data_IF_893798796496
#
_entry.id   IF_893798796496
#
_cell.length_a   1.000
_cell.length_b   1.000
_cell.length_c   1.000
_cell.angle_alpha   90.00
_cell.angle_beta   90.00
_cell.angle_gamma   90.00
#
_symmetry.space_group_name_H-M   'P 1'
#
loop_
_entity.id
_entity.type
_entity.pdbx_description
1 polymer ?
#
# COMPACT_ATOMS: atom_id res chain seq x y z
N UNK A 1 15.51 14.98 19.09
CA UNK A 1 15.70 13.94 20.11
C UNK A 1 15.40 12.84 20.76
N UNK A 2 14.76 13.73 22.32
CA UNK A 2 13.62 12.90 23.20
C UNK A 2 12.32 12.18 22.77
N UNK A 3 11.90 13.24 21.83
CA UNK A 3 10.47 12.89 21.32
C UNK A 3 10.75 11.25 20.76
N UNK A 4 11.91 11.10 19.80
CA UNK A 4 11.49 10.05 19.29
C UNK A 4 12.30 8.91 20.34
N UNK A 5 13.08 9.20 20.89
CA UNK A 5 13.58 8.28 21.77
C UNK A 5 12.01 7.57 22.94
N UNK A 6 11.64 8.39 23.08
CA UNK A 6 9.79 8.09 24.06
C UNK A 6 9.34 7.48 23.13
N UNK A 7 8.89 7.52 22.02
CA UNK A 7 7.83 6.73 21.07
C UNK A 7 8.63 5.63 20.87
N UNK A 8 9.85 5.59 20.24
CA UNK A 8 10.46 4.47 19.75
C UNK A 8 10.66 3.41 20.73
N UNK A 9 10.28 3.68 22.18
CA UNK A 9 10.35 2.74 23.34
C UNK A 9 8.77 2.35 23.68
N UNK A 10 7.90 3.32 23.77
CA UNK A 10 6.70 2.83 24.13
C UNK A 10 5.51 2.20 22.88
N UNK A 11 5.95 2.29 21.70
CA UNK A 11 5.68 1.86 20.75
C UNK A 11 5.56 -0.47 20.88
N UNK A 12 4.62 -1.14 21.21
CA UNK A 12 4.59 -2.30 21.01
C UNK A 12 5.05 -2.94 20.25
N UNK A 13 6.21 -4.36 20.29
CA UNK A 13 5.95 -5.24 18.67
C UNK A 13 4.87 -5.07 17.65
N UNK A 14 5.53 -5.27 16.90
CA UNK A 14 4.40 -5.83 15.91
C UNK A 14 4.22 -7.06 15.30
N UNK A 15 3.45 -8.08 14.72
CA UNK A 15 3.71 -9.14 14.42
C UNK A 15 2.23 -9.10 13.46
N UNK A 16 2.58 -10.11 11.69
CA UNK A 16 1.51 -9.94 11.05
C UNK A 16 1.07 -11.50 11.40
N UNK A 17 -0.40 -11.26 11.36
CA UNK A 17 -1.59 -12.24 11.57
C UNK A 17 -1.85 -12.07 12.76
N UNK A 18 -1.24 -11.36 14.13
CA UNK A 18 -1.86 -10.99 15.48
C UNK A 18 -2.53 -9.78 15.40
N UNK A 19 -3.22 -9.99 16.16
CA UNK A 19 -4.14 -9.07 16.52
C UNK A 19 -2.80 -7.67 17.00
N UNK A 20 -2.89 -6.34 17.00
CA UNK A 20 -2.49 -5.61 17.13
C UNK A 20 -2.63 -4.67 18.70
N UNK A 21 -1.36 -4.31 19.18
CA UNK A 21 -1.89 -4.24 20.65
C UNK A 21 -2.24 -3.09 20.73
N UNK A 22 -1.90 -1.93 19.73
CA UNK A 22 -2.04 -0.44 19.41
C UNK A 22 -2.53 0.02 17.94
N UNK A 23 -3.70 0.64 18.22
CA UNK A 23 -4.71 0.95 16.79
C UNK A 23 -4.34 2.18 16.03
N UNK A 24 -4.63 2.18 15.34
CA UNK A 24 -4.11 2.83 14.07
C UNK A 24 -4.49 4.47 14.32
N UNK A 25 -5.63 4.89 15.35
CA UNK A 25 -6.19 6.20 16.08
C UNK A 25 -5.47 5.89 17.29
N UNK A 26 -4.91 5.73 17.79
CA UNK A 26 -3.81 5.90 19.37
C UNK A 26 -2.96 6.16 18.76
N UNK A 27 -1.97 5.39 17.57
CA UNK A 27 -0.88 5.70 16.92
C UNK A 27 -0.55 7.28 16.70
N UNK A 28 -2.13 7.40 16.00
CA UNK A 28 -2.25 9.01 15.41
C UNK A 28 -2.16 9.81 16.60
N UNK A 29 -3.03 9.43 17.59
CA UNK A 29 -2.78 10.42 18.93
C UNK A 29 -1.47 10.57 19.56
N UNK A 30 -0.71 9.52 19.83
CA UNK A 30 0.71 9.21 20.03
C UNK A 30 1.45 10.56 19.14
N UNK A 31 1.44 10.39 17.32
CA UNK A 31 2.11 10.95 16.75
C UNK A 31 1.61 12.36 16.76
N UNK A 32 0.68 12.94 16.78
CA UNK A 32 -0.13 14.38 17.01
C UNK A 32 0.61 15.08 18.47
N UNK A 33 0.36 14.30 19.10
CA UNK A 33 0.89 14.57 20.66
C UNK A 33 2.69 15.44 20.43
N UNK A 34 3.44 14.42 20.08
CA UNK A 34 4.94 14.17 20.15
C UNK A 34 5.76 14.88 18.97
N UNK A 35 4.87 14.58 17.65
CA UNK A 35 5.75 14.83 16.68
C UNK A 35 5.98 16.28 16.76
N UNK A 36 6.78 16.63 15.42
CA UNK A 36 7.09 18.58 15.07
C UNK A 36 5.79 18.40 13.85
N UNK A 37 5.44 19.86 13.49
CA UNK A 37 4.27 19.99 12.68
C UNK A 37 5.00 19.55 11.37
N UNK A 38 6.67 19.36 10.92
CA UNK A 38 7.41 18.75 9.83
C UNK A 38 7.38 17.63 9.95
N UNK A 39 7.40 16.73 10.46
CA UNK A 39 7.41 15.41 10.92
C UNK A 39 5.81 14.86 10.24
N UNK A 40 4.60 15.57 10.95
CA UNK A 40 3.37 15.56 10.75
C UNK A 40 2.88 15.33 9.41
N UNK A 41 3.66 16.02 8.71
CA UNK A 41 3.73 16.24 7.01
C UNK A 41 4.35 15.09 6.53
N UNK A 42 5.31 14.54 7.15
CA UNK A 42 5.80 13.27 6.14
C UNK A 42 4.64 11.75 6.82
N UNK A 43 4.08 12.04 7.84
CA UNK A 43 3.13 11.15 8.34
C UNK A 43 2.13 11.24 7.16
N UNK A 44 1.51 12.37 6.89
CA UNK A 44 0.65 12.40 6.16
C UNK A 44 0.73 12.07 4.49
N UNK A 45 2.23 12.48 3.99
CA UNK A 45 2.76 11.73 2.82
C UNK A 45 3.08 10.48 2.95
N UNK A 46 2.85 9.56 3.61
CA UNK A 46 2.65 8.40 4.05
C UNK A 46 1.32 7.86 3.92
N UNK A 47 0.05 8.46 4.29
CA UNK A 47 -1.39 8.38 4.34
C UNK A 47 -1.52 8.86 2.69
N UNK A 48 -0.97 9.47 2.06
CA UNK A 48 -1.64 10.10 0.74
C UNK A 48 -1.75 9.33 -0.26
N UNK A 49 -1.16 7.91 0.01
CA UNK A 49 -1.51 6.75 -1.38
C UNK A 49 -2.69 6.07 -0.70
N UNK A 50 -3.61 6.64 0.47
CA UNK A 50 -4.81 5.24 1.05
C UNK A 50 -5.63 6.77 0.49
N UNK A 51 -5.40 8.13 0.61
CA UNK A 51 -5.77 9.14 -0.11
C UNK A 51 -6.52 9.08 -1.52
N UNK A 52 -5.36 8.34 -2.13
CA UNK A 52 -5.91 8.39 -3.74
C UNK A 52 -6.54 6.76 -4.11
N UNK A 53 -6.33 5.84 -3.25
CA UNK A 53 -7.49 4.87 -3.09
C UNK A 53 -8.73 4.88 -2.49
N UNK A 54 -8.51 5.74 -2.01
CA UNK A 54 -10.29 6.16 -1.36
C UNK A 54 -10.81 7.02 -1.95
N UNK A 55 -10.07 7.43 -2.98
CA UNK A 55 -10.81 8.30 -4.27
C UNK A 55 -11.42 7.20 -5.63
N UNK A 56 -9.91 6.70 -5.93
CA UNK A 56 -10.62 5.06 -6.28
C UNK A 56 -11.98 3.96 -5.80
N UNK A 57 -11.80 4.42 -4.47
CA UNK A 57 -12.88 3.26 -3.85
C UNK A 57 -14.51 4.19 -4.21
N UNK A 58 -14.12 5.30 -3.74
CA UNK A 58 -15.32 6.00 -4.06
C UNK A 58 -15.99 5.85 -5.33
N UNK A 59 -15.16 5.65 -6.33
CA UNK A 59 -15.51 5.77 -7.62
C UNK A 59 -16.22 3.93 -8.06
N UNK A 60 -15.62 2.90 -7.47
CA UNK A 60 -15.91 2.01 -7.24
C UNK A 60 -17.20 1.41 -6.29
N UNK A 61 -18.02 2.67 -5.72
CA UNK A 61 -18.72 2.50 -4.57
C UNK A 61 -18.33 1.55 -3.48
N UNK A 62 -17.62 1.53 -3.24
CA UNK A 62 -16.43 0.35 -2.19
C UNK A 62 -16.06 0.97 -0.81
N UNK A 63 -16.26 0.42 0.54
CA UNK A 63 -15.93 0.89 1.79
C UNK A 63 -14.23 1.71 1.57
N UNK A 64 -14.38 2.98 1.89
CA UNK A 64 -13.24 3.67 2.24
C UNK A 64 -12.37 3.34 3.16
N UNK A 65 -10.89 3.51 3.11
CA UNK A 65 -10.22 3.31 4.38
C UNK A 65 -10.34 3.78 5.30
N UNK A 66 -10.29 4.02 6.37
CA UNK A 66 -10.85 4.84 7.76
C UNK A 66 -9.04 5.48 8.16
N UNK A 67 -8.12 5.30 7.26
CA UNK A 67 -6.70 5.36 8.19
C UNK A 67 -6.23 6.50 6.96
N UNK A 68 -7.00 6.97 5.85
CA UNK A 68 -5.95 7.76 4.61
C UNK A 68 -6.11 9.27 5.69
N UNK A 69 -5.75 10.61 5.28
CA UNK A 69 -6.07 11.85 5.77
C UNK A 69 -7.24 12.17 5.86
N UNK A 70 -8.15 11.99 4.76
CA UNK A 70 -9.66 12.26 4.66
C UNK A 70 -10.65 11.53 5.12
N UNK A 71 -11.61 11.97 5.96
CA UNK A 71 -12.74 10.71 6.12
C UNK A 71 -13.33 11.43 4.79
N UNK A 72 -14.47 10.43 4.95
CA UNK A 72 -15.96 10.58 3.53
C UNK A 72 -15.72 12.01 3.02
N UNK A 73 -16.66 12.80 4.24
CA UNK A 73 -17.12 14.39 4.06
C UNK A 73 -16.07 14.82 3.59
N UNK A 74 -14.92 14.87 4.29
CA UNK A 74 -13.61 15.79 4.15
C UNK A 74 -12.88 15.24 2.86
N UNK A 75 -13.25 14.16 2.34
CA UNK A 75 -12.77 13.86 1.04
C UNK A 75 -13.99 14.12 -0.07
N UNK A 76 -14.86 14.44 0.24
CA UNK A 76 -15.99 14.78 -1.04
C UNK A 76 -15.72 16.01 -0.58
N UNK A 77 -15.51 17.38 0.26
CA UNK A 77 -15.15 18.54 -0.28
C UNK A 77 -13.97 19.00 -0.56
N UNK A 78 -12.92 18.05 -0.28
CA UNK A 78 -11.88 17.91 -1.14
C UNK A 78 -11.59 17.96 -2.52
N UNK A 79 -12.76 16.99 -3.25
CA UNK A 79 -13.19 16.87 -5.24
C UNK A 79 -13.75 17.92 -4.99
N UNK A 80 -14.54 18.10 -4.33
CA UNK A 80 -15.63 19.67 -5.03
C UNK A 80 -14.70 21.09 -4.88
N UNK A 81 -13.80 21.04 -3.87
CA UNK A 81 -13.04 22.26 -4.29
C UNK A 81 -11.76 22.48 -4.47
N UNK A 82 -11.22 20.92 -5.00
CA UNK A 82 -9.90 20.91 -5.60
C UNK A 82 -8.83 21.21 -4.49
N UNK A 83 -9.30 20.74 -3.22
CA UNK A 83 -8.33 20.95 -2.60
C UNK A 83 -7.56 19.70 -1.90
N UNK A 84 -6.53 20.10 -1.03
CA UNK A 84 -5.89 18.62 -0.06
C UNK A 84 -5.55 17.71 -0.59
N UNK A 85 -6.42 16.92 -1.76
CA UNK A 85 -5.23 16.11 -2.78
C UNK A 85 -4.10 16.66 -3.29
N UNK A 86 -3.50 15.78 -4.29
CA UNK A 86 -2.08 15.95 -5.28
C UNK A 86 -3.18 16.90 -6.14
N UNK A 87 -2.20 17.51 -6.92
CA UNK A 87 -2.73 18.17 -8.22
C UNK A 87 -2.89 17.27 -9.52
N UNK A 88 -1.91 16.18 -9.64
CA UNK A 88 -2.01 14.93 -10.56
C UNK A 88 -3.61 14.64 -10.55
N UNK A 89 -4.57 14.26 -9.37
CA UNK A 89 -5.57 13.93 -9.47
C UNK A 89 -6.56 14.54 -10.27
N UNK A 90 -6.71 16.07 -9.93
CA UNK A 90 -7.57 16.90 -10.61
C UNK A 90 -7.38 17.09 -11.48
N UNK A 91 -5.99 16.83 -12.56
CA UNK A 91 -5.34 16.84 -14.32
C UNK A 91 -5.82 15.55 -14.24
N UNK A 92 -6.31 14.62 -13.54
CA UNK A 92 -6.93 12.96 -14.31
C UNK A 92 -8.31 13.47 -14.51
N UNK A 93 -8.84 14.12 -13.57
CA UNK A 93 -10.57 13.99 -13.38
C UNK A 93 -10.66 15.16 -14.69
N UNK A 94 -10.38 16.04 -14.68
CA UNK A 94 -10.32 16.71 -16.61
C UNK A 94 -10.62 15.97 -17.72
N UNK A 95 -9.39 15.35 -17.61
CA UNK A 95 -8.90 13.93 -18.46
C UNK A 95 -10.05 13.45 -18.95
N UNK A 96 -10.37 12.46 -18.07
CA UNK A 96 -11.33 11.32 -17.92
C UNK A 96 -12.44 11.84 -16.96
N UNK A 97 -13.40 12.25 -17.69
CA UNK A 97 -14.74 13.03 -17.47
C UNK A 97 -15.82 12.05 -17.14
N UNK A 98 -16.05 10.43 -17.65
CA UNK A 98 -17.05 9.28 -17.33
C UNK A 98 -16.31 8.68 -16.21
N UNK A 99 -16.82 7.98 -15.17
CA UNK A 99 -16.83 7.26 -14.36
C UNK A 99 -15.96 5.94 -14.92
N UNK A 100 -16.51 5.66 -15.78
CA UNK A 100 -16.17 3.92 -16.83
C UNK A 100 -14.73 4.34 -17.03
N UNK A 101 -14.28 5.76 -17.77
CA UNK A 101 -12.97 5.84 -18.08
C UNK A 101 -11.94 6.21 -17.42
N UNK A 102 -12.34 6.79 -15.85
CA UNK A 102 -11.41 7.12 -14.76
C UNK A 102 -11.11 5.84 -14.22
N UNK A 103 -12.21 4.21 -13.91
CA UNK A 103 -11.50 3.35 -13.32
C UNK A 103 -10.61 2.44 -14.54
N UNK A 104 -10.79 2.91 -15.70
CA UNK A 104 -9.74 2.25 -16.73
C UNK A 104 -8.41 2.78 -16.66
N UNK A 105 -8.42 4.13 -16.63
CA UNK A 105 -7.30 4.77 -16.24
C UNK A 105 -6.60 5.02 -15.41
N UNK A 106 -7.29 4.96 -14.30
CA UNK A 106 -6.86 5.02 -12.53
C UNK A 106 -5.52 5.08 -12.43
N UNK A 107 -5.11 4.20 -13.01
CA UNK A 107 -3.17 3.89 -12.85
C UNK A 107 -2.68 4.59 -12.91
N UNK A 108 -2.69 5.37 -13.89
CA UNK A 108 -2.07 6.38 -14.25
C UNK A 108 -1.41 7.65 -13.20
N UNK A 109 -2.95 7.10 -12.37
CA UNK A 109 -3.23 8.50 -10.81
C UNK A 109 -1.55 7.98 -9.68
N UNK A 110 -1.33 6.54 -9.68
CA UNK A 110 -0.83 5.62 -8.73
C UNK A 110 1.11 6.38 -9.24
N UNK A 111 0.89 5.59 -10.44
CA UNK A 111 2.00 6.24 -11.40
C UNK A 111 2.86 7.43 -11.48
N UNK A 112 2.08 8.55 -11.61
CA UNK A 112 2.22 9.96 -11.54
C UNK A 112 2.73 10.17 -10.12
N UNK A 113 1.72 9.55 -9.16
CA UNK A 113 2.09 10.06 -7.46
C UNK A 113 3.87 9.55 -7.45
N UNK A 114 3.74 7.87 -7.38
CA UNK A 114 4.68 7.62 -7.29
C UNK A 114 6.35 8.50 -8.04
N UNK A 115 5.71 8.79 -9.07
CA UNK A 115 7.02 9.26 -9.61
C UNK A 115 7.23 10.48 -9.44
N UNK A 116 6.14 11.07 -8.57
CA UNK A 116 7.01 12.91 -8.21
C UNK A 116 7.43 12.37 -6.58
N UNK A 117 6.62 10.88 -5.64
CA UNK A 117 7.47 10.89 -4.27
C UNK A 117 9.34 10.71 -4.90
N UNK A 118 9.18 9.71 -6.01
CA UNK A 118 10.67 9.53 -6.40
C UNK A 118 11.83 10.39 -6.33
N UNK A 119 11.57 11.58 -6.85
CA UNK A 119 11.79 13.14 -7.10
C UNK A 119 11.73 13.75 -6.57
N UNK A 120 10.69 13.88 -5.25
CA UNK A 120 10.69 15.00 -4.14
C UNK A 120 11.20 14.72 -2.73
N UNK A 121 10.84 13.37 -2.74
CA UNK A 121 10.86 12.23 -1.34
C UNK A 121 12.59 12.61 -1.03
N UNK A 122 12.71 11.88 0.05
CA UNK A 122 13.88 11.35 0.87
C UNK A 122 13.89 10.57 2.03
N UNK A 123 15.26 9.46 2.04
CA UNK A 123 15.22 8.86 3.07
C UNK A 123 14.13 7.73 2.66
N UNK A 124 13.46 7.00 4.26
CA UNK A 124 12.65 5.99 3.98
C UNK A 124 11.17 6.41 3.17
N UNK A 125 11.04 7.95 2.91
CA UNK A 125 9.92 8.11 1.81
C UNK A 125 10.16 7.63 0.50
N UNK A 126 10.88 7.73 0.42
CA UNK A 126 11.43 8.12 -1.03
C UNK A 126 11.72 6.22 -1.57
N UNK A 127 12.37 5.72 -0.44
CA UNK A 127 12.45 4.07 -0.77
C UNK A 127 11.25 3.34 -0.21
N UNK A 128 10.56 3.57 0.27
CA UNK A 128 9.16 3.02 1.26
C UNK A 128 8.31 3.60 -0.52
N UNK A 129 8.22 4.79 -1.34
CA UNK A 129 7.57 4.53 -2.51
C UNK A 129 7.95 4.17 -3.73
N UNK A 130 9.40 3.80 -3.29
CA UNK A 130 9.78 2.88 -4.76
C UNK A 130 9.53 1.92 -4.31
N UNK A 131 9.77 0.76 -3.43
CA UNK A 131 9.52 -0.34 -2.88
C UNK A 131 8.06 -0.50 -3.32
N UNK A 132 7.16 0.41 -2.89
CA UNK A 132 5.53 0.19 -3.24
C UNK A 132 5.50 0.42 -4.39
N UNK A 133 5.78 1.10 -5.76
CA UNK A 133 5.94 0.85 -7.17
C UNK A 133 6.51 -0.56 -7.71
N UNK A 134 7.92 -1.04 -7.54
CA UNK A 134 8.16 -2.29 -7.38
C UNK A 134 7.41 -3.12 -7.21
N UNK A 135 7.14 -3.79 -6.09
CA UNK A 135 6.14 -4.77 -6.25
C UNK A 135 5.26 -4.51 -6.57
N UNK A 136 4.65 -3.58 -6.98
CA UNK A 136 3.19 -3.67 -8.03
C UNK A 136 3.20 -3.64 -8.95
N UNK A 137 4.28 -3.50 -10.10
CA UNK A 137 4.60 -3.69 -11.57
C UNK A 137 5.06 -5.13 -11.37
N UNK A 138 5.71 -5.51 -10.39
CA UNK A 138 5.92 -7.21 -10.16
C UNK A 138 4.80 -8.30 -10.49
N UNK A 139 3.75 -8.04 -9.48
CA UNK A 139 2.70 -8.49 -9.28
C UNK A 139 1.53 -8.37 -10.69
N UNK A 140 1.43 -7.10 -11.02
CA UNK A 140 0.89 -7.07 -12.42
C UNK A 140 1.28 -7.80 -13.42
N UNK A 141 2.62 -7.90 -13.74
CA UNK A 141 3.40 -8.67 -14.29
C UNK A 141 2.96 -10.00 -14.01
N UNK A 142 3.41 -10.82 -12.65
CA UNK A 142 2.80 -12.17 -12.28
C UNK A 142 1.70 -12.29 -12.27
N UNK A 143 0.64 -11.80 -12.06
CA UNK A 143 -0.96 -11.86 -12.72
C UNK A 143 -1.27 -11.92 -14.44
N UNK A 144 -0.65 -10.93 -14.90
CA UNK A 144 -0.87 -11.32 -16.18
C UNK A 144 -0.66 -12.29 -17.10
N UNK A 145 1.21 -13.29 -16.61
CA UNK A 145 1.23 -14.24 -16.78
C UNK A 145 0.30 -15.36 -16.23
N UNK A 146 -0.30 -15.59 -15.32
CA UNK A 146 -0.95 -16.41 -14.67
C UNK A 146 -2.06 -16.87 -15.51
N UNK A 147 -3.16 -15.42 -15.90
CA UNK A 147 -3.84 -15.47 -16.14
C UNK A 147 -4.08 -14.88 -17.90
N UNK A 148 -2.88 -15.33 -18.61
CA UNK A 148 -2.65 -15.08 -20.06
C UNK A 148 -3.08 -13.91 -20.63
N UNK A 149 -2.64 -13.33 -19.83
CA UNK A 149 -3.16 -11.54 -20.16
C UNK A 149 -1.87 -11.42 -20.83
N UNK A 150 -1.85 -10.06 -21.67
CA UNK A 150 -0.36 -9.48 -22.12
C UNK A 150 0.00 -8.46 -21.21
N UNK A 151 1.25 -8.11 -20.52
CA UNK A 151 1.67 -7.11 -19.81
C UNK A 151 1.67 -6.40 -19.70
N UNK A 152 1.76 -5.81 -21.05
CA UNK A 152 1.96 -4.65 -22.06
C UNK A 152 0.34 -4.13 -21.68
N UNK A 153 -0.59 -4.54 -21.74
CA UNK A 153 -1.88 -3.77 -21.70
C UNK A 153 -2.26 -3.65 -19.55
N UNK A 154 -1.51 -4.08 -19.03
CA UNK A 154 -1.63 -3.74 -17.49
C UNK A 154 -0.51 -2.73 -16.80
N UNK A 155 0.58 -2.67 -17.99
CA UNK A 155 1.26 -1.92 -17.82
C UNK A 155 1.40 -0.41 -18.77
N UNK A 156 0.35 -0.07 -19.73
CA UNK A 156 0.19 0.85 -20.24
C UNK A 156 0.63 2.48 -20.36
N UNK A 157 0.68 2.33 -18.96
CA UNK A 157 0.95 3.77 -18.36
C UNK A 157 2.14 3.96 -17.88
N UNK A 158 2.93 2.88 -17.56
CA UNK A 158 4.02 2.66 -16.88
C UNK A 158 5.25 3.85 -18.45
N UNK A 159 6.60 3.78 -17.93
CA UNK A 159 7.67 3.92 -18.40
C UNK A 159 8.22 3.07 -19.46
N UNK A 160 8.19 2.45 -21.12
CA UNK A 160 8.36 0.89 -21.44
C UNK A 160 10.20 1.13 -21.32
N UNK A 161 11.08 1.58 -20.85
CA UNK A 161 12.76 2.68 -20.66
C UNK A 161 12.97 2.19 -19.78
N UNK A 162 11.97 2.00 -18.32
CA UNK A 162 12.26 1.84 -17.26
C UNK A 162 12.58 0.22 -17.17
N UNK A 163 13.64 -0.04 -16.43
CA UNK A 163 14.39 -1.20 -16.59
C UNK A 163 13.59 -2.07 -15.95
N UNK A 164 12.73 -2.02 -14.52
CA UNK A 164 12.13 -3.30 -14.21
C UNK A 164 10.37 -3.50 -15.21
N UNK A 165 10.29 -2.19 -15.62
CA UNK A 165 9.21 -2.53 -16.67
C UNK A 165 9.37 -3.24 -17.54
N UNK A 166 10.39 -2.86 -18.36
CA UNK A 166 10.80 -3.57 -19.72
C UNK A 166 11.39 -5.12 -19.59
N UNK A 167 11.74 -5.36 -18.40
CA UNK A 167 12.16 -6.90 -17.39
C UNK A 167 10.80 -7.67 -17.58
N UNK A 168 9.65 -7.27 -16.91
CA UNK A 168 8.29 -7.51 -16.88
C UNK A 168 7.50 -7.98 -18.16
N UNK A 169 7.83 -6.75 -19.05
CA UNK A 169 7.21 -7.62 -20.64
C UNK A 169 8.19 -7.75 -21.61
N UNK A 170 9.11 -8.02 -21.05
CA UNK A 170 10.50 -9.10 -21.35
C UNK A 170 9.89 -10.37 -21.53
N UNK A 171 9.52 -10.64 -20.29
CA UNK A 171 8.70 -12.09 -19.72
C UNK A 171 7.57 -12.75 -20.21
N UNK A 172 7.04 -11.39 -21.73
CA UNK A 172 5.54 -11.63 -21.93
C UNK A 172 5.59 -13.00 -22.84
N UNK A 173 6.90 -13.91 -23.40
CA UNK A 173 6.41 -15.09 -23.75
C UNK A 173 7.14 -16.17 -23.36
N UNK A 174 7.67 -15.98 -22.13
CA UNK A 174 8.56 -16.66 -21.36
C UNK A 174 6.81 -18.33 -20.77
N UNK A 175 7.96 -19.27 -20.51
CA UNK A 175 7.07 -20.34 -20.01
C UNK A 175 6.28 -19.78 -18.57
N UNK A 176 7.10 -19.37 -17.79
CA UNK A 176 6.72 -19.07 -16.58
C UNK A 176 7.24 -17.22 -15.97
N UNK A 177 6.91 -16.64 -14.96
CA UNK A 177 7.31 -15.23 -14.54
C UNK A 177 8.01 -15.73 -13.90
N UNK A 178 9.38 -14.94 -13.88
CA UNK A 178 10.28 -15.28 -12.86
C UNK A 178 10.58 -13.96 -12.24
N UNK A 179 10.91 -13.65 -10.61
CA UNK A 179 11.11 -12.60 -9.93
C UNK A 179 12.67 -12.28 -10.11
N UNK A 180 12.86 -10.94 -10.22
CA UNK A 180 14.11 -10.19 -10.02
C UNK A 180 14.72 -10.91 -8.57
N UNK A 181 15.68 -10.84 -8.21
CA UNK A 181 16.76 -11.17 -7.26
C UNK A 181 15.98 -10.81 -5.79
N UNK A 182 16.30 -9.32 -5.54
CA UNK A 182 14.82 -9.17 -4.91
C UNK A 182 14.15 -9.56 -4.62
N UNK A 183 13.28 -9.99 -5.10
CA UNK A 183 11.75 -10.64 -4.70
C UNK A 183 11.73 -11.72 -5.12
N UNK A 184 12.79 -12.70 -4.90
CA UNK A 184 12.82 -13.86 -5.46
C UNK A 184 11.68 -15.09 -4.03
N UNK A 185 12.20 -14.68 -3.20
CA UNK A 185 11.38 -15.53 -1.69
C UNK A 185 10.12 -14.86 -1.95
N UNK A 186 9.41 -13.96 -2.50
CA UNK A 186 7.98 -14.05 -2.80
C UNK A 186 7.67 -14.55 -3.84
N UNK A 187 8.20 -14.77 -4.93
CA UNK A 187 8.01 -15.44 -6.15
C UNK A 187 7.82 -16.95 -5.70
N UNK A 188 8.72 -17.10 -4.70
CA UNK A 188 8.65 -18.79 -4.17
C UNK A 188 7.79 -18.91 -3.70
N UNK A 189 7.01 -17.92 -2.55
CA UNK A 189 6.23 -18.27 -1.90
C UNK A 189 4.74 -17.99 -2.25
N UNK A 190 4.64 -16.97 -3.65
CA UNK A 190 3.64 -16.98 -4.23
C UNK A 190 3.34 -17.78 -4.99
N UNK A 191 4.10 -18.93 -5.64
CA UNK A 191 3.94 -19.96 -6.58
C UNK A 191 2.98 -21.32 -5.62
N UNK A 192 3.17 -21.11 -4.26
CA UNK A 192 2.67 -22.15 -3.21
C UNK A 192 1.61 -21.81 -2.64
N UNK A 193 1.23 -20.54 -3.45
CA UNK A 193 0.04 -20.40 -2.55
C UNK A 193 -1.41 -20.66 -3.10
N UNK A 194 -2.47 -21.30 -2.54
CA UNK A 194 -3.44 -22.13 -2.62
C UNK A 194 -4.64 -21.12 -2.92
N UNK A 195 -4.45 -19.93 -1.88
CA UNK A 195 -5.73 -19.14 -2.19
C UNK A 195 -5.48 -17.48 -2.25
N UNK A 196 -6.43 -16.55 -2.73
CA UNK A 196 -6.20 -15.38 -2.49
C UNK A 196 -6.01 -14.80 -1.62
N UNK A 197 -6.14 -15.40 0.00
CA UNK A 197 -6.06 -15.25 0.98
C UNK A 197 -4.51 -15.46 1.69
N UNK A 198 -4.02 -16.47 1.30
CA UNK A 198 -2.74 -16.79 1.83
C UNK A 198 -1.87 -16.03 1.09
N UNK A 199 -2.18 -15.37 -0.67
CA UNK A 199 -1.69 -14.79 -1.46
C UNK A 199 -1.76 -13.33 -0.80
N UNK A 200 -2.32 -12.65 -0.32
CA UNK A 200 -2.34 -11.64 0.86
C UNK A 200 -1.20 -11.74 1.73
N UNK A 201 -1.74 -12.83 2.27
CA UNK A 201 -1.16 -13.15 4.44
C UNK A 201 0.43 -12.50 3.32
N UNK A 202 1.09 -14.01 2.71
CA UNK A 202 2.30 -13.82 2.61
C UNK A 202 2.65 -12.49 2.00
N UNK A 203 2.53 -11.90 0.92
CA UNK A 203 2.61 -10.50 0.76
C UNK A 203 2.78 -9.27 1.83
N UNK A 204 1.62 -9.39 2.53
CA UNK A 204 1.59 -8.94 3.67
C UNK A 204 2.78 -9.26 4.86
N UNK A 205 3.42 -9.82 4.58
CA UNK A 205 4.65 -10.92 5.66
C UNK A 205 6.29 -10.32 5.13
N UNK A 206 6.42 -10.30 3.58
CA UNK A 206 7.05 -9.76 2.52
C UNK A 206 7.14 -8.31 2.56
N UNK A 207 6.07 -7.48 2.53
CA UNK A 207 6.23 -5.93 2.64
C UNK A 207 6.54 -5.67 3.93
N UNK A 208 5.75 -6.25 5.23
CA UNK A 208 6.33 -5.82 6.56
C UNK A 208 7.32 -5.95 6.72
N UNK A 209 8.46 -7.23 6.30
CA UNK A 209 9.71 -7.01 6.37
C UNK A 209 10.45 -5.94 5.71
N UNK A 210 10.16 -6.02 4.59
CA UNK A 210 10.94 -5.39 4.01
C UNK A 210 10.84 -3.63 4.25
N UNK A 211 9.50 -3.27 5.29
CA UNK A 211 9.56 -1.88 5.55
C UNK A 211 10.43 -2.12 6.86
N UNK A 212 10.78 -2.90 7.63
CA UNK A 212 11.29 -3.55 9.09
C UNK A 212 12.84 -3.08 8.54
N UNK A 213 13.16 -3.78 7.61
CA UNK A 213 14.66 -3.44 6.44
C UNK A 213 15.13 -2.02 6.79
N UNK A 214 14.21 -1.62 5.98
CA UNK A 214 14.25 -0.09 5.75
C UNK A 214 14.27 1.03 6.71
N UNK A 215 14.01 0.53 8.08
CA UNK A 215 13.95 1.27 9.11
C UNK A 215 14.98 1.13 10.88
N UNK A 216 15.66 -0.38 10.53
CA UNK A 216 16.36 -1.08 10.93
C UNK A 216 17.80 0.03 11.74
N UNK A 217 18.48 0.54 10.88
CA UNK A 217 19.38 1.10 11.53
C UNK A 217 19.23 2.58 12.27
N UNK A 218 17.80 3.27 12.57
CA UNK A 218 17.89 4.44 13.38
C UNK A 218 16.38 4.42 13.73
N UNK A 219 16.62 3.24 14.76
CA UNK A 219 15.69 3.17 15.82
C UNK A 219 14.82 4.43 16.60
N UNK A 220 15.30 5.32 16.63
CA UNK A 220 15.36 6.70 17.24
C UNK A 220 15.18 7.84 16.48
N UNK A 221 14.82 7.70 14.88
CA UNK A 221 14.12 8.85 14.08
C UNK A 221 12.86 8.44 13.28
N UNK A 222 12.48 9.79 12.67
CA UNK A 222 10.98 10.08 12.39
C UNK A 222 11.03 8.74 11.14
N UNK A 223 11.83 8.08 10.39
CA UNK A 223 11.87 7.05 9.37
C UNK A 223 11.25 6.09 10.49
N UNK A 224 12.19 5.39 11.27
CA UNK A 224 11.73 4.69 11.96
C UNK A 224 10.34 4.32 12.67
N UNK A 225 9.91 5.57 12.99
CA UNK A 225 8.04 5.78 12.98
C UNK A 225 7.52 5.56 12.28
N UNK A 226 7.91 5.97 10.41
CA UNK A 226 6.82 6.08 9.46
C UNK A 226 7.01 4.94 9.05
N UNK A 227 8.17 4.07 9.45
CA UNK A 227 8.03 2.41 8.77
C UNK A 227 7.22 1.64 10.00
N UNK A 228 7.16 1.91 10.68
CA UNK A 228 6.11 1.51 12.19
C UNK A 228 4.91 2.09 11.90
N UNK A 229 4.41 3.12 11.66
CA UNK A 229 3.19 3.44 10.59
C UNK A 229 2.32 2.67 10.03
N UNK A 230 3.23 2.26 8.22
CA UNK A 230 3.06 1.24 7.65
C UNK A 230 2.96 -0.46 7.92
N UNK A 231 4.02 -0.68 9.16
CA UNK A 231 3.60 -1.71 9.87
C UNK A 231 2.24 -2.15 9.97
N UNK A 232 2.27 -1.10 11.40
CA UNK A 232 0.93 -1.27 11.58
C UNK A 232 -0.30 -1.24 10.74
N UNK A 233 -0.37 -0.52 9.47
CA UNK A 233 -1.12 -0.62 8.86
C UNK A 233 -1.52 -1.91 8.20
N UNK A 234 -0.28 -2.56 7.56
CA UNK A 234 0.05 -3.55 7.18
C UNK A 234 -0.54 -5.20 8.21
N UNK A 235 -0.46 -5.01 9.84
CA UNK A 235 -0.52 -6.07 10.50
C UNK A 235 -2.41 -5.86 10.45
N UNK A 236 -3.21 -5.02 10.84
CA UNK A 236 -4.46 -4.18 11.03
C UNK A 236 -4.96 -5.16 9.52
N UNK A 237 -4.64 -4.95 8.12
CA UNK A 237 -4.79 -5.43 6.96
C UNK A 237 -5.42 -6.91 7.26
N UNK A 238 -4.24 -7.54 7.23
CA UNK A 238 -3.65 -9.04 7.33
C UNK A 238 -4.53 -9.42 8.50
N UNK A 239 -4.62 -8.93 9.33
CA UNK A 239 -5.63 -9.45 10.79
C UNK A 239 -6.62 -9.31 10.54
N UNK A 240 -7.41 -8.20 10.15
CA UNK A 240 -8.93 -8.12 9.29
C UNK A 240 -9.25 -8.64 8.67
N UNK A 241 -8.59 -9.85 7.59
CA UNK A 241 -8.83 -10.79 6.60
C UNK A 241 -9.10 -12.23 7.40
N UNK A 242 -7.91 -12.23 8.02
CA UNK A 242 -8.07 -13.47 9.13
C UNK A 242 -9.36 -13.65 10.46
N UNK A 243 -9.72 -12.33 10.54
CA UNK A 243 -10.88 -12.24 11.66
C UNK A 243 -12.51 -12.39 10.78
N UNK A 244 -12.26 -11.77 9.55
CA UNK A 244 -13.39 -11.93 8.71
C UNK A 244 -13.33 -13.48 8.47
N UNK A 245 -12.67 -14.42 7.73
CA UNK A 245 -12.89 -15.72 7.70
C UNK A 245 -12.64 -16.24 9.21
N UNK A 246 -12.11 -15.94 10.28
CA UNK A 246 -12.53 -16.97 11.49
C UNK A 246 -13.80 -16.79 12.09
N UNK A 247 -14.90 -15.46 11.47
CA UNK A 247 -16.26 -15.07 11.81
C UNK A 247 -17.19 -16.00 11.00
N UNK A 248 -16.70 -16.24 9.35
CA UNK A 248 -16.91 -17.30 8.82
C UNK A 248 -16.67 -18.29 8.94
N UNK A 249 -16.14 -18.95 9.54
CA UNK A 249 -16.05 -20.47 9.53
C UNK A 249 -16.48 -20.82 11.22
N UNK A 250 -16.63 -19.99 12.07
CA UNK A 250 -17.18 -20.31 13.33
C UNK A 250 -19.02 -20.53 12.74
N UNK A 251 -19.46 -19.71 11.82
CA UNK A 251 -20.92 -19.60 11.48
C UNK A 251 -21.08 -21.05 11.10
N UNK A 252 -20.26 -21.32 10.02
CA UNK A 252 -20.52 -22.62 9.15
C UNK A 252 -20.41 -23.75 10.56
N UNK A 253 -19.83 -23.62 11.35
CA UNK A 253 -19.86 -24.85 12.62
C UNK A 253 -20.78 -24.84 13.42
N UNK A 254 -21.73 -23.60 13.36
CA UNK A 254 -22.77 -23.07 14.25
C UNK A 254 -23.71 -23.78 13.26
N UNK A 255 -23.81 -23.73 12.13
CA UNK A 255 -24.97 -24.01 10.96
C UNK A 255 -24.63 -25.09 10.86
N UNK A 256 -23.66 -25.94 11.08
CA UNK A 256 -23.44 -27.60 11.02
C UNK A 256 -23.77 -28.73 12.04
N UNK A 257 -24.04 -27.88 13.40
CA UNK A 257 -24.40 -28.31 14.46
C UNK A 257 -25.85 -28.27 14.40
N UNK A 258 -27.02 -28.77 13.95
CA UNK A 258 -28.33 -29.06 13.87
C UNK A 258 -28.59 -30.13 13.37
#
# INVERSE_FOLDING_TARGET
MSRYVFLGTVLPPLHVGSEPSLTFDELMTFFRDNLSKGDLEKVKTVLRYSDLKNVQNLLLERPLDYRANLNEKELDEALLNQVSLPPLLFDFLEEYTEVSDQLKHFSKVFITFFKEMDKKEKGFLKEYFQFEREWRILLAGYRAKKMGIDPTKELQHEDFSDPLVAEVIAQKDAPSFEFPFEFIELGEKLKDAKNPEEHYHLMGEFRFRRVLEMGEDEPFSIDYLLGYLVRLMIVEDVFALSEKKGNEHLNEMVKGSL
#
